data_IF_811490201335
#
_entry.id   IF_811490201335
#
_cell.length_a   1.000
_cell.length_b   1.000
_cell.length_c   1.000
_cell.angle_alpha   90.00
_cell.angle_beta   90.00
_cell.angle_gamma   90.00
#
_symmetry.space_group_name_H-M   'P 1'
#
loop_
_entity.id
_entity.type
_entity.pdbx_description
1 polymer ?
#
# COMPACT_ATOMS: atom_id res chain seq x y z
N UNK A 1 -36.70 61.47 -27.92
CA UNK A 1 -36.17 60.88 -26.68
C UNK A 1 -36.26 59.55 -26.77
N UNK A 2 -35.22 58.45 -27.07
CA UNK A 2 -35.30 57.16 -26.86
C UNK A 2 -35.17 56.70 -25.74
N UNK A 3 -35.90 55.70 -24.94
CA UNK A 3 -35.67 55.12 -23.92
C UNK A 3 -34.50 53.86 -24.04
N UNK A 4 -33.33 53.85 -23.41
CA UNK A 4 -32.32 53.54 -23.25
C UNK A 4 -32.93 51.66 -22.60
N UNK A 5 -33.15 50.46 -22.94
CA UNK A 5 -33.02 49.36 -22.40
C UNK A 5 -31.78 48.63 -22.25
N UNK A 6 -31.88 48.72 -20.80
CA UNK A 6 -30.14 48.17 -19.77
C UNK A 6 -31.17 46.63 -19.95
N UNK A 7 -30.53 45.79 -21.02
CA UNK A 7 -30.71 44.52 -20.72
C UNK A 7 -29.48 43.83 -19.67
N UNK A 8 -29.44 43.40 -18.67
CA UNK A 8 -28.95 42.84 -17.72
C UNK A 8 -28.76 41.57 -18.10
N UNK A 9 -27.86 41.24 -18.74
CA UNK A 9 -27.36 39.58 -18.95
C UNK A 9 -26.70 39.30 -17.65
N UNK A 10 -27.97 38.03 -16.40
CA UNK A 10 -27.57 37.42 -16.07
C UNK A 10 -26.52 36.43 -16.38
N UNK A 11 -25.51 36.36 -16.40
CA UNK A 11 -24.86 35.09 -16.61
C UNK A 11 -24.61 34.05 -14.97
N UNK A 12 -25.31 33.51 -15.48
CA UNK A 12 -25.45 32.24 -14.86
C UNK A 12 -24.44 31.61 -15.29
N UNK A 13 -23.44 31.81 -14.01
CA UNK A 13 -22.75 30.60 -13.81
C UNK A 13 -22.55 29.16 -13.36
N UNK A 14 -22.82 28.60 -14.45
CA UNK A 14 -23.04 27.19 -13.93
C UNK A 14 -21.78 26.67 -13.56
N UNK A 15 -21.44 26.87 -12.15
CA UNK A 15 -20.90 25.88 -11.43
C UNK A 15 -20.82 24.43 -11.83
N UNK A 16 -20.68 23.66 -13.02
CA UNK A 16 -20.60 22.46 -13.56
C UNK A 16 -19.69 21.88 -12.21
N UNK A 17 -20.63 21.48 -11.39
CA UNK A 17 -19.86 20.32 -10.41
C UNK A 17 -19.41 19.17 -11.51
N UNK A 18 -18.19 19.17 -12.25
CA UNK A 18 -17.53 17.89 -13.11
C UNK A 18 -17.19 16.82 -11.67
N UNK A 19 -18.10 16.35 -11.41
CA UNK A 19 -17.18 14.82 -10.62
C UNK A 19 -16.10 14.84 -10.91
N UNK A 20 -15.32 15.50 -10.66
CA UNK A 20 -13.76 15.66 -10.85
C UNK A 20 -12.98 14.32 -9.71
N UNK A 21 -13.36 13.17 -11.26
CA UNK A 21 -12.34 12.38 -10.70
C UNK A 21 -11.22 11.80 -10.76
N UNK A 22 -10.14 13.05 -10.37
CA UNK A 22 -8.85 13.40 -10.29
C UNK A 22 -8.34 13.90 -8.96
N UNK A 23 -7.06 13.87 -8.62
CA UNK A 23 -6.16 14.66 -7.39
C UNK A 23 -5.46 15.65 -8.22
N UNK A 24 -5.08 16.30 -7.60
CA UNK A 24 -4.29 17.56 -8.29
C UNK A 24 -2.97 17.12 -6.72
N UNK A 25 -1.59 17.22 -7.55
CA UNK A 25 -0.87 17.02 -6.50
C UNK A 25 -0.05 17.79 -6.64
N UNK A 26 0.92 18.94 -5.83
CA UNK A 26 1.94 20.02 -6.50
C UNK A 26 2.67 19.93 -5.32
N UNK A 27 4.28 20.85 -5.46
CA UNK A 27 4.96 20.87 -5.24
C UNK A 27 6.29 21.51 -4.98
N UNK A 28 7.40 21.19 -3.93
CA UNK A 28 8.76 21.67 -4.07
C UNK A 28 9.67 20.70 -4.33
N UNK A 29 10.80 20.66 -5.29
CA UNK A 29 11.72 19.90 -5.20
C UNK A 29 13.18 20.75 -4.80
N UNK A 30 13.60 20.13 -3.73
CA UNK A 30 15.44 21.01 -3.44
C UNK A 30 16.57 19.97 -3.06
N UNK A 31 17.38 20.36 -4.10
CA UNK A 31 18.69 19.58 -3.59
C UNK A 31 19.05 18.44 -3.83
N UNK A 32 17.96 18.03 -5.38
CA UNK A 32 17.51 16.71 -6.11
C UNK A 32 19.26 16.17 -6.78
N UNK A 33 20.19 17.23 -6.99
CA UNK A 33 21.65 17.36 -7.42
C UNK A 33 21.53 15.70 -8.69
N UNK A 34 20.72 15.93 -9.53
CA UNK A 34 20.94 15.11 -10.55
C UNK A 34 19.88 13.38 -10.22
N UNK A 35 19.83 13.60 -9.10
CA UNK A 35 18.48 12.55 -8.82
C UNK A 35 17.05 12.31 -9.50
N UNK A 36 16.62 11.38 -9.30
CA UNK A 36 14.91 10.92 -10.00
C UNK A 36 14.06 10.97 -8.61
N UNK A 37 13.31 11.58 -8.91
CA UNK A 37 11.81 11.29 -8.38
C UNK A 37 10.61 10.16 -9.24
N UNK A 38 10.76 9.32 -9.16
CA UNK A 38 9.54 8.74 -9.49
C UNK A 38 7.85 8.44 -9.04
N UNK A 39 6.83 8.14 -8.75
CA UNK A 39 5.72 7.87 -8.81
C UNK A 39 5.33 6.64 -9.02
N UNK A 40 3.94 5.95 -8.40
CA UNK A 40 3.87 4.96 -8.75
C UNK A 40 2.54 4.60 -8.10
N UNK A 41 1.52 4.73 -8.84
CA UNK A 41 -0.14 4.43 -8.72
C UNK A 41 -0.19 2.93 -8.54
N UNK A 42 -1.00 3.22 -7.47
CA UNK A 42 -1.41 1.36 -7.25
C UNK A 42 -2.90 1.28 -8.04
N UNK A 43 -3.18 0.21 -9.07
CA UNK A 43 -3.78 -0.21 -9.93
C UNK A 43 -4.63 -1.31 -9.08
N UNK A 44 -5.92 -1.28 -8.65
CA UNK A 44 -6.74 -2.76 -8.20
C UNK A 44 -5.61 -2.82 -6.37
N UNK A 45 -5.13 -2.46 -5.99
CA UNK A 45 -4.11 -2.83 -5.26
C UNK A 45 -2.94 -3.29 -5.72
N UNK A 46 -2.77 -3.40 -7.07
CA UNK A 46 -0.97 -3.69 -7.86
C UNK A 46 -0.17 -2.82 -8.16
N UNK A 47 0.65 -2.59 -7.54
CA UNK A 47 1.94 -1.98 -7.73
C UNK A 47 2.92 -2.86 -8.94
N UNK A 48 2.50 -2.31 -10.11
CA UNK A 48 2.79 -2.83 -11.09
C UNK A 48 4.04 -1.68 -11.91
N UNK A 49 4.84 -2.45 -12.77
CA UNK A 49 6.09 -1.47 -13.22
C UNK A 49 5.24 -0.66 -14.28
N UNK A 50 4.44 -0.97 -15.13
CA UNK A 50 3.52 -0.26 -15.81
C UNK A 50 2.85 1.11 -15.20
N UNK A 51 2.45 1.38 -14.20
CA UNK A 51 1.88 2.18 -13.37
C UNK A 51 3.00 3.21 -12.47
N UNK A 52 4.55 3.20 -13.16
CA UNK A 52 5.65 3.70 -12.82
C UNK A 52 5.75 5.03 -13.22
N UNK A 53 5.75 6.73 -13.68
CA UNK A 53 6.52 7.18 -13.67
C UNK A 53 7.10 8.19 -13.21
N UNK A 54 7.63 9.49 -14.07
CA UNK A 54 8.72 9.99 -13.72
C UNK A 54 8.06 11.42 -13.32
N UNK A 55 8.34 11.73 -11.81
CA UNK A 55 7.78 13.01 -11.47
C UNK A 55 8.43 14.80 -12.72
N UNK A 56 7.66 15.68 -13.27
CA UNK A 56 8.19 15.91 -14.13
C UNK A 56 8.56 17.33 -13.15
N UNK A 57 9.73 18.06 -13.31
CA UNK A 57 10.56 18.98 -12.42
C UNK A 57 10.44 20.28 -13.03
N UNK A 58 9.39 21.32 -12.98
CA UNK A 58 9.82 22.68 -13.95
C UNK A 58 11.40 23.35 -13.73
N UNK A 59 11.46 24.17 -14.03
CA UNK A 59 13.01 24.64 -13.67
C UNK A 59 12.94 25.72 -12.58
N UNK A 60 11.79 25.98 -12.00
CA UNK A 60 11.64 26.60 -10.66
C UNK A 60 11.89 25.68 -9.79
N UNK A 61 11.86 24.31 -9.80
CA UNK A 61 11.98 23.13 -8.39
C UNK A 61 10.40 23.17 -7.82
N UNK A 62 9.26 23.46 -8.76
CA UNK A 62 8.30 22.85 -8.60
C UNK A 62 7.62 22.02 -9.89
N UNK A 63 6.37 21.08 -9.14
CA UNK A 63 6.15 20.32 -10.17
C UNK A 63 4.24 20.27 -9.80
N UNK A 64 3.49 20.32 -10.49
CA UNK A 64 1.97 19.50 -10.77
C UNK A 64 2.20 17.98 -11.38
N UNK A 65 0.96 17.17 -10.44
CA UNK A 65 1.03 16.21 -10.79
C UNK A 65 -0.59 15.89 -10.84
N UNK A 66 -1.74 15.27 -11.74
CA UNK A 66 -2.31 15.12 -11.81
C UNK A 66 -3.09 13.44 -12.09
N UNK A 67 -3.61 13.08 -11.43
CA UNK A 67 -3.74 11.77 -11.42
C UNK A 67 -5.15 11.51 -11.34
N UNK A 68 -5.94 10.15 -11.86
CA UNK A 68 -6.91 9.79 -11.64
C UNK A 68 -7.59 8.67 -10.99
N UNK A 69 -8.69 9.16 -10.04
CA UNK A 69 -8.88 8.53 -8.62
C UNK A 69 -9.87 8.30 -8.42
N UNK A 70 -10.69 7.58 -8.40
CA UNK A 70 -12.18 6.95 -8.49
C UNK A 70 -12.65 6.77 -7.05
N UNK A 71 -12.08 7.22 -5.45
CA UNK A 71 -12.25 6.74 -4.30
C UNK A 71 -10.74 7.05 -3.69
N UNK A 72 -10.36 6.02 -2.59
CA UNK A 72 -9.60 6.52 -2.06
C UNK A 72 -8.25 5.37 -2.80
N UNK A 73 -7.17 5.93 -3.09
CA UNK A 73 -5.98 4.98 -3.32
C UNK A 73 -4.85 5.02 -2.91
N UNK A 74 -3.93 4.29 -3.25
CA UNK A 74 -2.15 4.13 -2.59
C UNK A 74 -1.14 4.82 -3.52
N UNK A 75 -0.65 5.54 -3.51
CA UNK A 75 0.92 6.25 -4.60
C UNK A 75 2.07 6.30 -3.87
N UNK A 76 2.99 5.68 -4.01
CA UNK A 76 4.14 5.86 -3.62
C UNK A 76 4.85 7.01 -4.64
N UNK A 77 5.58 7.77 -3.85
CA UNK A 77 6.69 8.53 -4.47
C UNK A 77 8.05 7.99 -3.76
N UNK A 78 8.83 7.71 -4.69
CA UNK A 78 10.50 7.32 -4.88
C UNK A 78 11.36 7.75 -5.16
N UNK A 79 12.49 8.47 -4.38
CA UNK A 79 13.26 9.18 -4.40
C UNK A 79 14.65 8.21 -4.36
N UNK A 80 14.85 8.05 -5.82
CA UNK A 80 15.67 6.85 -5.98
C UNK A 80 17.23 6.56 -4.58
N UNK A 81 17.32 5.10 -4.13
CA UNK A 81 18.64 5.31 -3.39
C UNK A 81 18.52 5.77 -1.91
N UNK A 82 17.14 6.79 -1.75
CA UNK A 82 17.18 7.63 -0.49
C UNK A 82 16.03 7.51 0.39
N UNK A 83 14.53 7.11 -0.32
CA UNK A 83 13.23 7.12 0.50
C UNK A 83 12.41 6.40 -0.32
N UNK A 84 11.07 5.97 -0.11
CA UNK A 84 9.71 5.46 -0.27
C UNK A 84 8.74 6.47 1.15
N UNK A 85 8.63 7.34 -0.20
CA UNK A 85 6.69 7.79 0.90
C UNK A 85 5.92 7.39 0.10
N UNK A 86 4.71 6.51 1.08
CA UNK A 86 3.45 6.15 1.01
C UNK A 86 2.60 7.28 0.63
N UNK A 87 1.76 7.73 -0.45
CA UNK A 87 0.40 8.33 0.17
C UNK A 87 -1.33 8.00 0.04
N UNK A 88 -1.94 8.13 0.53
CA UNK A 88 -3.37 8.02 0.42
C UNK A 88 -4.11 8.53 -0.42
N UNK A 89 -4.30 8.97 -1.42
CA UNK A 89 -4.95 9.82 -2.25
C UNK A 89 -6.63 9.78 -2.60
N UNK A 90 -7.34 10.79 -2.23
CA UNK A 90 -9.14 10.67 -2.46
C UNK A 90 -9.38 11.53 -3.79
N UNK A 91 -10.84 11.72 -4.10
CA UNK A 91 -11.21 12.39 -5.25
C UNK A 91 -11.00 13.80 -4.78
N UNK A 92 -11.23 14.56 -5.75
CA UNK A 92 -10.79 15.85 -5.47
C UNK A 92 -9.94 17.00 -4.41
N UNK A 93 -9.49 15.79 -3.96
CA UNK A 93 -8.37 16.09 -3.04
C UNK A 93 -7.39 17.14 -3.55
N UNK A 94 -6.91 17.43 -2.82
CA UNK A 94 -5.30 18.22 -2.73
C UNK A 94 -4.17 18.30 -2.29
N UNK A 95 -3.16 17.43 -2.49
CA UNK A 95 -1.77 17.96 -1.64
C UNK A 95 -0.61 18.08 -2.15
N UNK A 96 -0.09 18.75 -1.68
CA UNK A 96 1.32 19.55 -1.04
C UNK A 96 2.57 18.33 -1.06
N UNK A 97 3.42 17.86 -1.82
CA UNK A 97 4.80 17.12 -1.76
C UNK A 97 5.73 18.07 -1.76
N UNK A 98 6.22 17.79 -0.63
CA UNK A 98 7.64 18.51 -0.36
C UNK A 98 9.32 17.88 -0.49
N UNK A 99 10.01 17.67 -1.41
CA UNK A 99 11.17 17.31 -1.51
C UNK A 99 12.62 18.15 -1.23
N UNK A 100 12.95 17.44 0.07
CA UNK A 100 14.56 17.80 0.59
C UNK A 100 15.46 16.82 0.20
N UNK A 101 16.04 16.64 -1.10
CA UNK A 101 16.99 15.23 -0.70
C UNK A 101 17.84 15.22 0.26
N UNK A 102 18.40 16.56 0.79
CA UNK A 102 18.95 15.75 2.46
C UNK A 102 18.90 16.39 3.45
N UNK A 103 17.35 16.43 3.82
CA UNK A 103 16.93 16.17 4.23
C UNK A 103 17.01 14.61 5.46
N UNK A 104 16.65 14.38 6.67
CA UNK A 104 16.40 13.36 7.06
C UNK A 104 15.06 12.57 6.70
N UNK A 105 13.95 13.45 6.70
CA UNK A 105 13.28 12.93 6.39
C UNK A 105 13.06 13.97 5.05
N UNK A 106 13.00 12.93 3.88
CA UNK A 106 13.37 13.55 2.42
C UNK A 106 12.02 13.97 1.72
N UNK A 107 10.86 13.70 2.22
CA UNK A 107 9.80 13.50 1.52
C UNK A 107 8.54 13.54 2.68
N UNK A 108 8.03 14.89 2.37
CA UNK A 108 6.63 15.32 3.22
C UNK A 108 5.68 15.69 2.70
N UNK A 109 4.55 15.38 3.14
CA UNK A 109 3.34 15.24 2.71
C UNK A 109 2.42 16.39 3.50
N UNK A 110 1.58 17.24 2.87
CA UNK A 110 0.64 18.14 3.42
C UNK A 110 -0.57 18.10 2.82
N UNK A 111 -1.89 17.93 3.13
CA UNK A 111 -2.71 17.87 2.22
C UNK A 111 -4.06 19.00 2.66
N UNK A 112 -5.36 18.84 1.79
CA UNK A 112 -6.90 19.33 2.21
C UNK A 112 -7.44 18.36 2.74
N UNK A 113 -7.34 17.23 2.75
CA UNK A 113 -8.00 16.42 3.37
C UNK A 113 -7.13 15.53 4.26
N UNK A 114 -7.28 15.97 5.54
CA UNK A 114 -6.19 16.16 6.88
C UNK A 114 -6.52 14.44 7.34
N UNK A 115 -7.83 13.41 6.94
CA UNK A 115 -7.70 12.35 7.31
C UNK A 115 -6.78 11.50 6.32
N UNK A 116 -7.02 11.22 5.13
CA UNK A 116 -6.31 10.95 4.00
C UNK A 116 -4.27 11.11 4.26
N UNK A 117 -3.68 12.89 5.16
CA UNK A 117 -2.61 12.93 5.32
C UNK A 117 -2.56 12.03 6.67
N UNK A 118 -3.49 12.20 7.46
CA UNK A 118 -3.24 10.93 8.69
C UNK A 118 -3.11 9.57 8.22
N UNK A 119 -3.78 9.28 7.70
CA UNK A 119 -3.43 7.57 7.10
C UNK A 119 -1.95 7.23 6.58
N UNK A 120 -1.99 8.40 5.51
CA UNK A 120 -0.63 8.39 4.65
C UNK A 120 0.08 8.27 5.97
N UNK A 121 0.62 9.30 7.20
CA UNK A 121 1.90 9.24 7.69
C UNK A 121 1.82 7.89 8.23
N UNK A 122 0.84 7.35 9.40
CA UNK A 122 0.34 5.86 9.91
C UNK A 122 0.91 4.65 8.57
N UNK A 123 0.66 4.64 7.34
CA UNK A 123 1.23 3.59 6.75
C UNK A 123 2.31 4.15 6.46
N UNK A 124 3.10 5.27 6.42
CA UNK A 124 4.64 5.35 6.14
C UNK A 124 5.55 4.47 7.83
N UNK A 125 4.84 5.17 8.78
CA UNK A 125 4.96 4.52 10.46
C UNK A 125 5.15 3.03 10.05
N UNK A 126 4.20 2.36 9.30
CA UNK A 126 4.12 0.61 9.16
C UNK A 126 5.28 0.31 8.72
N UNK A 127 5.28 0.88 7.00
CA UNK A 127 6.44 0.90 6.34
C UNK A 127 8.27 0.60 6.90
N UNK A 128 7.87 1.59 7.73
CA UNK A 128 9.54 1.92 8.31
C UNK A 128 9.71 0.51 9.61
N UNK A 129 8.61 0.11 10.27
CA UNK A 129 8.51 -1.13 11.10
C UNK A 129 8.73 -2.26 10.35
N UNK A 130 7.97 -2.45 9.46
CA UNK A 130 8.04 -3.82 8.51
C UNK A 130 9.97 -3.85 8.01
N UNK A 131 10.10 -2.94 7.38
CA UNK A 131 11.61 -2.56 6.73
C UNK A 131 12.74 -3.20 7.68
N UNK A 132 12.19 -2.56 9.23
CA UNK A 132 13.16 -3.41 10.43
C UNK A 132 13.12 -4.65 10.65
N UNK A 133 11.96 -4.94 10.14
CA UNK A 133 12.25 -6.32 10.51
C UNK A 133 12.67 -6.82 9.36
N UNK A 134 12.92 -6.68 8.39
CA UNK A 134 13.01 -7.15 6.95
C UNK A 134 14.87 -7.03 7.18
N UNK A 135 15.27 -5.83 7.72
CA UNK A 135 16.75 -5.11 7.93
C UNK A 135 17.55 -5.76 8.79
N UNK A 136 17.13 -6.54 9.90
CA UNK A 136 17.44 -7.54 10.87
C UNK A 136 17.72 -8.82 10.22
N UNK A 137 17.73 -8.91 9.30
CA UNK A 137 18.35 -9.90 8.38
C UNK A 137 19.38 -10.48 8.48
N UNK A 138 20.45 -9.99 9.23
CA UNK A 138 21.49 -10.13 9.90
C UNK A 138 21.25 -11.53 11.14
N UNK A 139 20.43 -11.27 11.47
CA UNK A 139 20.15 -12.20 12.49
C UNK A 139 19.37 -13.64 12.05
N UNK A 140 19.65 -14.31 10.72
CA UNK A 140 19.18 -15.72 10.17
C UNK A 140 19.10 -16.49 11.18
N UNK A 141 20.04 -16.55 11.61
CA UNK A 141 20.22 -17.83 12.95
C UNK A 141 19.03 -17.72 13.50
N UNK A 142 18.62 -16.42 14.53
CA UNK A 142 17.43 -16.53 14.93
C UNK A 142 16.10 -16.91 14.61
N UNK A 143 15.67 -16.71 13.68
CA UNK A 143 14.64 -17.62 12.82
C UNK A 143 14.45 -18.92 12.71
N UNK A 144 15.85 -19.95 12.52
CA UNK A 144 16.15 -21.55 12.76
C UNK A 144 15.27 -21.66 14.28
N UNK A 145 15.36 -20.87 15.00
CA UNK A 145 15.03 -21.27 16.73
C UNK A 145 13.00 -21.50 16.87
N UNK A 146 12.87 -22.45 17.37
CA UNK A 146 11.55 -23.02 17.84
C UNK A 146 10.50 -22.16 18.38
N UNK A 147 10.74 -21.10 19.11
CA UNK A 147 10.39 -20.03 19.53
C UNK A 147 9.60 -19.13 19.06
N UNK A 148 10.62 -18.24 17.80
CA UNK A 148 10.68 -17.43 17.15
C UNK A 148 9.52 -17.23 16.48
N UNK A 149 8.92 -18.09 15.54
CA UNK A 149 7.79 -18.15 15.14
C UNK A 149 6.39 -17.25 15.70
N UNK A 150 6.27 -17.94 16.77
CA UNK A 150 5.09 -17.25 18.04
C UNK A 150 5.29 -16.04 18.48
N UNK A 151 6.70 -16.06 18.59
CA UNK A 151 6.82 -14.56 19.57
C UNK A 151 7.20 -13.45 18.39
N UNK A 152 7.17 -13.50 16.78
CA UNK A 152 7.26 -12.97 16.17
C UNK A 152 5.68 -12.57 15.60
N UNK A 153 5.11 -13.41 15.62
CA UNK A 153 3.28 -13.43 15.16
C UNK A 153 2.57 -12.98 16.09
N UNK A 154 3.19 -12.92 17.66
CA UNK A 154 2.78 -12.01 18.78
C UNK A 154 3.01 -10.42 18.81
N UNK A 155 3.67 -10.43 18.23
CA UNK A 155 4.38 -8.99 18.24
C UNK A 155 3.84 -8.77 16.66
N UNK A 156 3.37 -9.10 15.79
CA UNK A 156 2.74 -8.15 14.53
C UNK A 156 1.86 -8.15 14.87
N UNK A 157 0.78 -9.13 15.54
CA UNK A 157 -0.35 -8.60 16.42
C UNK A 157 -0.64 -7.73 17.43
N UNK A 158 0.19 -7.64 17.79
CA UNK A 158 0.23 -6.41 18.93
C UNK A 158 0.55 -5.11 18.04
N UNK A 159 1.16 -4.97 17.15
CA UNK A 159 1.74 -3.76 16.30
C UNK A 159 0.35 -3.84 15.50
N UNK A 160 -0.23 -4.47 14.86
CA UNK A 160 -1.58 -4.20 14.50
C UNK A 160 -2.65 -3.79 15.03
N UNK A 161 -2.91 -4.18 16.37
CA UNK A 161 -3.72 -3.51 17.22
C UNK A 161 -3.54 -2.28 17.61
N UNK A 162 -2.29 -2.12 17.98
CA UNK A 162 -1.79 -0.37 18.27
C UNK A 162 -1.63 0.66 16.95
N UNK A 163 -1.34 0.14 16.24
CA UNK A 163 -1.66 0.78 14.48
C UNK A 163 -3.33 1.34 14.33
N UNK A 164 -4.34 0.00 14.22
CA UNK A 164 -5.27 -0.14 14.00
C UNK A 164 -6.04 1.21 15.36
N UNK A 165 -5.75 0.99 16.51
CA UNK A 165 -6.59 2.04 17.66
C UNK A 165 -5.90 3.67 17.26
N UNK A 166 -5.20 3.92 15.98
CA UNK A 166 -4.63 5.04 15.51
C UNK A 166 -5.88 5.73 14.46
N UNK A 167 -6.46 4.56 13.96
CA UNK A 167 -7.57 4.82 12.65
C UNK A 167 -8.50 5.55 13.04
N UNK A 168 -9.11 6.03 14.52
CA UNK A 168 -10.31 6.52 15.08
C UNK A 168 -10.63 7.79 14.80
N UNK A 169 -11.72 8.04 14.40
CA UNK A 169 -12.36 9.45 13.50
C UNK A 169 -12.16 9.34 12.19
N UNK A 170 -11.64 8.87 11.69
CA UNK A 170 -11.69 8.37 10.26
C UNK A 170 -13.22 7.98 9.90
N UNK A 171 -13.17 8.46 8.22
CA UNK A 171 -14.18 7.81 8.05
C UNK A 171 -14.34 5.81 7.79
N UNK A 172 -15.68 5.61 8.01
CA UNK A 172 -15.47 4.49 7.90
C UNK A 172 -15.00 3.31 7.06
N UNK A 173 -15.13 3.68 5.74
CA UNK A 173 -14.37 3.31 4.45
C UNK A 173 -13.01 3.12 4.83
N UNK A 174 -12.56 4.80 4.71
CA UNK A 174 -11.20 4.84 5.01
C UNK A 174 -10.54 4.30 5.93
N UNK A 175 -11.28 3.63 7.00
CA UNK A 175 -10.84 3.43 8.27
C UNK A 175 -10.42 1.75 8.06
N UNK A 176 -11.29 1.33 7.32
CA UNK A 176 -11.48 -0.24 6.88
C UNK A 176 -10.20 -0.68 6.03
N UNK A 177 -10.57 0.23 4.53
CA UNK A 177 -9.14 0.44 3.85
C UNK A 177 -7.77 0.06 4.60
N UNK A 178 -7.78 1.10 5.50
CA UNK A 178 -6.27 1.52 6.08
C UNK A 178 -5.99 0.38 7.06
N UNK A 179 -7.37 -0.52 7.69
CA UNK A 179 -7.01 -1.50 8.73
C UNK A 179 -6.51 -2.14 8.00
N UNK A 180 -6.82 -2.96 6.27
CA UNK A 180 -6.76 -3.76 5.80
C UNK A 180 -5.11 -3.66 5.07
N UNK A 181 -4.63 -2.21 4.62
CA UNK A 181 -3.15 -2.02 3.95
C UNK A 181 -2.18 -2.81 5.75
N UNK A 182 -2.91 -2.39 6.44
CA UNK A 182 -2.02 -2.65 7.72
C UNK A 182 -1.32 -3.92 7.44
N UNK A 183 -2.61 -4.95 7.72
CA UNK A 183 -2.65 -6.20 8.21
C UNK A 183 -1.89 -7.01 6.99
N UNK A 184 -2.51 -6.77 6.32
CA UNK A 184 -1.64 -6.75 4.51
C UNK A 184 -0.21 -6.98 4.64
N UNK A 185 0.28 -5.79 5.21
CA UNK A 185 1.91 -5.62 5.16
C UNK A 185 2.52 -6.24 5.78
N UNK A 186 1.60 -6.44 7.07
CA UNK A 186 1.87 -7.39 8.43
C UNK A 186 2.53 -8.89 8.33
N UNK A 187 1.17 -9.53 7.25
CA UNK A 187 1.07 -10.96 6.66
C UNK A 187 1.94 -10.89 6.02
N UNK A 188 2.64 -9.78 4.73
CA UNK A 188 3.22 -10.23 3.79
C UNK A 188 4.69 -10.11 4.71
N UNK A 189 5.19 -9.43 5.76
CA UNK A 189 6.17 -9.58 6.81
C UNK A 189 6.33 -10.97 7.13
N UNK A 190 5.47 -11.27 7.98
CA UNK A 190 5.41 -12.63 8.38
C UNK A 190 5.86 -14.16 7.40
N UNK A 191 4.81 -13.95 6.32
CA UNK A 191 5.31 -14.81 5.07
C UNK A 191 6.86 -14.90 4.66
N UNK A 192 7.10 -13.71 4.53
CA UNK A 192 8.89 -13.53 3.90
C UNK A 192 9.53 -14.00 5.24
N UNK A 193 9.28 -13.77 6.61
CA UNK A 193 9.94 -14.77 7.66
C UNK A 193 9.88 -16.09 7.47
N UNK A 194 8.73 -16.60 7.35
CA UNK A 194 8.16 -18.14 7.30
C UNK A 194 9.20 -18.74 5.90
N UNK A 195 9.51 -18.40 4.51
CA UNK A 195 10.14 -18.51 3.63
C UNK A 195 11.07 -18.70 4.06
N UNK A 196 11.99 -17.65 4.72
CA UNK A 196 13.22 -17.46 5.05
C UNK A 196 13.39 -18.93 6.05
N UNK A 197 12.99 -18.83 6.94
CA UNK A 197 12.85 -20.18 7.93
C UNK A 197 13.07 -21.40 7.43
N UNK A 198 12.08 -21.47 6.48
CA UNK A 198 11.81 -22.79 5.52
C UNK A 198 13.21 -23.24 4.65
N UNK A 199 14.28 -22.64 4.64
CA UNK A 199 15.47 -23.09 4.19
C UNK A 199 16.64 -23.39 5.17
N UNK A 200 16.42 -23.21 6.29
CA UNK A 200 17.17 -23.42 7.48
C UNK A 200 16.78 -23.72 8.19
N UNK A 201 15.29 -23.88 9.16
CA UNK A 201 14.98 -24.56 10.18
C UNK A 201 15.04 -25.97 10.33
N UNK A 202 14.89 -26.56 11.31
CA UNK A 202 14.53 -28.27 11.49
C UNK A 202 12.80 -28.24 10.73
N UNK A 203 12.68 -29.69 10.92
CA UNK A 203 11.08 -30.01 10.28
C UNK A 203 10.28 -29.26 11.29
N UNK A 204 10.45 -29.62 12.73
CA UNK A 204 9.70 -29.31 13.69
C UNK A 204 9.55 -27.77 13.81
N UNK A 205 10.36 -26.76 13.66
CA UNK A 205 10.67 -25.50 13.44
C UNK A 205 9.85 -24.88 12.31
N UNK A 206 10.03 -25.56 11.37
CA UNK A 206 9.01 -25.40 9.88
C UNK A 206 7.49 -25.38 10.24
N UNK A 207 7.39 -26.61 10.81
CA UNK A 207 5.90 -26.92 11.16
C UNK A 207 5.05 -26.25 12.21
N UNK A 208 5.97 -25.64 13.16
CA UNK A 208 5.80 -24.36 13.62
C UNK A 208 5.40 -22.69 13.45
N UNK A 209 6.47 -22.93 12.37
CA UNK A 209 6.48 -21.10 11.32
C UNK A 209 4.78 -21.69 10.44
N UNK A 210 4.73 -22.52 9.99
CA UNK A 210 3.16 -22.98 9.12
C UNK A 210 1.68 -22.91 9.74
N UNK A 211 2.39 -23.74 10.94
CA UNK A 211 0.95 -23.29 12.19
C UNK A 211 0.58 -21.89 12.73
N UNK A 212 1.56 -21.40 12.70
CA UNK A 212 1.53 -19.23 13.07
C UNK A 212 1.24 -18.73 11.68
N UNK A 213 1.72 -18.97 10.65
CA UNK A 213 1.48 -18.63 9.56
C UNK A 213 -0.35 -18.55 9.36
N UNK A 214 -1.14 -20.27 9.50
CA UNK A 214 -1.94 -20.10 9.06
C UNK A 214 -3.48 -19.36 10.48
N UNK A 215 -2.60 -18.70 11.32
CA UNK A 215 -2.88 -18.08 12.66
C UNK A 215 -3.03 -16.89 12.46
N UNK A 216 -1.98 -16.06 11.98
CA UNK A 216 -1.64 -14.85 11.05
C UNK A 216 -2.61 -14.88 9.81
N UNK A 217 -2.56 -15.50 8.80
CA UNK A 217 -3.48 -15.71 7.97
C UNK A 217 -4.69 -15.47 7.91
N UNK A 218 -5.18 -16.00 9.19
CA UNK A 218 -6.80 -15.92 9.65
C UNK A 218 -7.54 -14.62 10.19
N UNK A 219 -6.16 -14.10 11.28
CA UNK A 219 -6.22 -12.94 11.85
C UNK A 219 -6.45 -11.86 10.69
N UNK A 220 -5.41 -11.67 9.60
CA UNK A 220 -5.45 -10.47 8.77
C UNK A 220 -6.13 -10.30 7.43
N UNK A 221 -7.11 -11.66 6.73
CA UNK A 221 -7.48 -11.88 5.77
C UNK A 221 -8.51 -12.31 6.02
N UNK A 222 -9.27 -11.32 6.45
CA UNK A 222 -11.48 -11.60 6.65
C UNK A 222 -11.33 -11.20 5.23
N UNK A 223 -12.79 -12.20 5.20
CA UNK A 223 -13.35 -12.26 3.78
C UNK A 223 -13.84 -11.02 3.70
N UNK A 224 -13.22 -9.99 3.36
CA UNK A 224 -13.34 -8.64 2.85
C UNK A 224 -12.93 -8.00 1.56
N UNK A 225 -13.75 -7.46 0.92
CA UNK A 225 -13.48 -6.98 -0.46
C UNK A 225 -12.41 -5.87 -1.06
N UNK A 226 -12.28 -5.08 0.44
CA UNK A 226 -11.28 -3.81 0.59
C UNK A 226 -10.10 -4.24 0.42
N UNK A 227 -9.41 -5.56 0.54
CA UNK A 227 -8.19 -6.07 0.64
C UNK A 227 -6.96 -6.03 -0.79
N UNK A 228 -7.68 -5.59 -1.73
CA UNK A 228 -7.20 -4.84 -2.91
C UNK A 228 -6.35 -3.32 -2.77
N UNK A 229 -7.15 -2.88 -1.79
CA UNK A 229 -6.39 -1.47 -1.39
C UNK A 229 -5.39 -1.15 -0.97
N UNK A 230 -4.52 -2.39 -0.31
CA UNK A 230 -3.18 -2.69 -0.18
C UNK A 230 -2.25 -2.79 -0.84
N UNK A 231 -1.28 -2.36 -1.44
CA UNK A 231 -0.30 -2.90 -2.44
C UNK A 231 0.54 -4.35 -1.81
N UNK A 232 0.35 -4.74 -0.90
CA UNK A 232 0.97 -5.77 -0.56
C UNK A 232 -0.30 -7.06 -1.11
N UNK A 233 -1.27 -6.62 -1.46
CA UNK A 233 -1.85 -8.03 -1.75
C UNK A 233 -1.95 -8.76 -2.53
N UNK A 234 -1.26 -8.55 -3.57
CA UNK A 234 -0.69 -9.66 -4.75
C UNK A 234 0.54 -10.54 -3.91
N UNK A 235 1.52 -9.56 -3.54
CA UNK A 235 2.42 -10.51 -2.69
C UNK A 235 1.88 -11.34 -1.73
N UNK A 236 1.17 -11.12 -1.16
CA UNK A 236 0.45 -12.13 0.22
C UNK A 236 0.25 -12.97 -0.58
N UNK A 237 -0.96 -13.00 -1.57
CA UNK A 237 -1.25 -14.07 -2.59
C UNK A 237 -0.28 -14.78 -3.12
N UNK A 238 0.35 -14.06 -3.91
CA UNK A 238 1.79 -15.03 -4.57
C UNK A 238 2.46 -15.97 -3.41
N UNK A 239 2.96 -15.49 -2.55
CA UNK A 239 3.64 -16.02 -1.59
C UNK A 239 2.41 -16.98 -0.32
N UNK A 240 1.50 -16.85 -0.55
CA UNK A 240 0.32 -18.09 -0.16
C UNK A 240 0.45 -19.34 -0.95
N UNK A 241 0.38 -18.97 -1.96
CA UNK A 241 1.06 -20.21 -3.09
C UNK A 241 1.77 -20.75 -2.86
N UNK A 242 2.62 -20.13 -2.97
CA UNK A 242 4.50 -20.53 -2.62
C UNK A 242 4.75 -21.39 -1.76
N UNK A 243 3.84 -20.59 -0.51
CA UNK A 243 4.04 -21.82 0.82
C UNK A 243 3.23 -22.70 0.46
N UNK A 244 2.09 -22.78 0.21
CA UNK A 244 1.33 -24.45 0.34
C UNK A 244 1.54 -25.01 -0.85
N UNK A 245 1.90 -24.71 -1.96
CA UNK A 245 1.73 -25.88 -3.08
C UNK A 245 3.36 -26.11 -3.09
N UNK A 246 4.19 -25.14 -2.56
CA UNK A 246 5.93 -26.11 -3.02
C UNK A 246 6.75 -25.61 -1.50
N UNK A 247 5.93 -25.23 -0.12
CA UNK A 247 6.97 -25.24 0.73
C UNK A 247 5.94 -27.09 1.72
N UNK A 248 4.74 -26.41 1.27
CA UNK A 248 4.13 -27.39 2.56
C UNK A 248 3.54 -28.79 1.53
N UNK A 249 3.99 -28.65 0.09
CA UNK A 249 3.60 -29.83 -0.73
C UNK A 249 1.84 -30.14 -0.87
N UNK A 250 1.36 -28.88 -0.65
CA UNK A 250 -0.10 -29.53 -0.54
C UNK A 250 -0.77 -29.91 -1.70
N UNK A 251 -1.79 -30.79 -2.00
CA UNK A 251 -2.34 -31.51 -3.69
C UNK A 251 -2.64 -30.15 -4.15
N UNK A 252 -2.24 -30.12 -5.41
CA UNK A 252 -2.91 -29.23 -6.51
C UNK A 252 -4.35 -29.48 -6.46
N UNK A 253 -5.00 -28.67 -6.74
CA UNK A 253 -6.39 -28.65 -7.02
C UNK A 253 -6.84 -29.37 -8.46
N UNK A 254 -7.76 -30.21 -8.84
CA UNK A 254 -8.08 -30.97 -10.05
C UNK A 254 -7.96 -29.71 -11.07
N UNK A 255 -7.53 -30.59 -12.18
CA UNK A 255 -7.38 -29.28 -13.42
C UNK A 255 -6.79 -28.19 -13.39
N UNK A 256 -6.30 -27.73 -12.75
CA UNK A 256 -5.16 -26.71 -12.22
C UNK A 256 -3.65 -26.80 -12.39
N UNK A 257 -3.54 -26.06 -13.70
CA UNK A 257 -1.29 -26.52 -14.41
C UNK A 257 -0.95 -25.83 -13.13
N UNK A 258 0.33 -26.45 -13.29
CA UNK A 258 1.51 -26.25 -12.28
C UNK A 258 1.79 -24.64 -12.81
N UNK A 259 2.36 -23.67 -11.93
CA UNK A 259 2.94 -22.43 -12.32
C UNK A 259 2.10 -21.35 -12.46
N UNK A 260 1.74 -20.71 -13.77
CA UNK A 260 1.24 -20.02 -14.10
C UNK A 260 -0.73 -19.93 -13.69
N UNK A 261 -1.07 -21.32 -13.91
CA UNK A 261 -2.56 -21.68 -13.50
C UNK A 261 -2.63 -21.74 -11.96
N UNK A 262 -1.76 -22.42 -10.95
CA UNK A 262 -1.94 -21.73 -9.65
C UNK A 262 -2.09 -20.51 -9.07
N UNK A 263 -1.24 -19.38 -9.73
CA UNK A 263 -1.32 -18.00 -9.64
C UNK A 263 -2.85 -17.65 -10.09
N UNK A 264 -3.42 -18.04 -11.03
CA UNK A 264 -5.10 -17.83 -11.30
C UNK A 264 -5.73 -18.31 -10.63
N UNK A 265 -5.66 -19.51 -10.37
CA UNK A 265 -6.28 -20.29 -8.98
C UNK A 265 -6.34 -19.46 -7.99
N UNK A 266 -5.40 -18.72 -7.26
CA UNK A 266 -5.37 -18.61 -6.34
C UNK A 266 -5.64 -17.29 -6.16
N UNK A 267 -5.71 -16.19 -7.43
CA UNK A 267 -5.61 -14.77 -6.95
C UNK A 267 -7.32 -15.55 -7.78
N UNK A 268 -7.81 -15.93 -8.21
CA UNK A 268 -9.67 -15.99 -8.15
C UNK A 268 -10.14 -16.75 -7.21
N UNK A 269 -9.13 -17.21 -6.20
CA UNK A 269 -10.18 -17.75 -5.42
C UNK A 269 -10.03 -16.38 -3.62
N UNK A 270 -8.86 -16.10 -3.66
CA UNK A 270 -9.17 -14.65 -2.99
C UNK A 270 -9.43 -13.17 -3.75
N UNK A 271 -9.80 -12.76 -4.95
CA UNK A 271 -10.59 -12.04 -5.20
C UNK A 271 -12.08 -12.58 -5.49
N UNK A 272 -12.75 -11.06 -4.28
CA UNK A 272 -14.34 -10.94 -4.68
C UNK A 272 -14.48 -9.58 -5.46
N UNK A 273 -15.65 -9.60 -5.52
CA UNK A 273 -16.04 -8.16 -6.50
C UNK A 273 -15.52 -7.36 -7.63
N UNK A 274 -14.88 -6.01 -7.63
CA UNK A 274 -14.46 -5.50 -8.81
C UNK A 274 -13.01 -6.04 -8.80
N UNK A 275 -12.36 -6.73 -8.14
CA UNK A 275 -11.08 -7.50 -8.23
C UNK A 275 -10.67 -8.59 -9.34
N UNK A 276 -12.15 -8.82 -9.32
CA UNK A 276 -11.98 -10.35 -9.90
C UNK A 276 -12.28 -9.50 -11.75
N UNK A 277 -12.27 -8.37 -12.14
CA UNK A 277 -12.85 -7.70 -13.00
C UNK A 277 -11.10 -7.30 -13.81
#
# INVERSE_FOLDING_TARGET
MPKSVCVLLLGTALLSCSDQKEIQITGTVRNLNGGMIVYQQSIAGMMNTKTIDTLQIQSDSTFTLTLPVEDYERVNFILYGKAVLGSVISKGGKIQLDVDATAQEPLTIQGVDEKAVAVSRLLNRLNAAVWDLRARRGDRWQIAKDTVATSVAQKLKDDAVSLESQLTGLDEDLQEKARQDIRMQLLLAFQNQTMGAFYQASEATRQNWFVELDQMTAFCIPDNPNSTFSPAFYDVVSNEIGIRYYMRQESIPEGVEKGIGLMYYGFEHRLQGKAQE
#
